data_IF_552302882654
#
_entry.id   IF_552302882654
#
_cell.length_a   1.000
_cell.length_b   1.000
_cell.length_c   1.000
_cell.angle_alpha   90.00
_cell.angle_beta   90.00
_cell.angle_gamma   90.00
#
_symmetry.space_group_name_H-M   'P 1'
#
loop_
_entity.id
_entity.type
_entity.pdbx_description
1 polymer ?
#
# COMPACT_ATOMS: atom_id res chain seq x y z
N UNK A 1 -27.50 -19.53 -44.17
CA UNK A 1 -27.43 -21.21 -44.86
C UNK A 1 -25.86 -22.06 -44.74
N UNK A 2 -26.22 -23.43 -44.44
CA UNK A 2 -24.59 -24.39 -44.38
C UNK A 2 -24.35 -24.21 -45.99
N UNK A 3 -23.26 -24.07 -46.26
CA UNK A 3 -23.02 -25.19 -47.92
C UNK A 3 -22.92 -26.05 -47.48
N UNK A 4 -23.81 -27.05 -48.45
CA UNK A 4 -24.68 -28.55 -47.99
C UNK A 4 -23.53 -29.34 -48.69
N UNK A 5 -22.49 -28.74 -49.96
CA UNK A 5 -21.53 -29.68 -50.41
C UNK A 5 -20.43 -29.79 -49.48
N UNK A 6 -20.04 -29.32 -48.52
CA UNK A 6 -19.06 -29.23 -47.99
C UNK A 6 -19.57 -29.36 -46.32
N UNK A 7 -20.90 -29.27 -45.91
CA UNK A 7 -20.98 -29.73 -44.46
C UNK A 7 -21.08 -31.12 -44.22
N UNK A 8 -20.50 -31.25 -43.19
CA UNK A 8 -20.56 -31.78 -42.26
C UNK A 8 -20.77 -32.05 -40.67
N UNK A 9 -21.19 -33.06 -39.89
CA UNK A 9 -21.12 -33.16 -38.58
C UNK A 9 -19.63 -33.54 -37.80
N UNK A 10 -19.23 -33.41 -36.77
CA UNK A 10 -17.93 -33.28 -36.61
C UNK A 10 -18.19 -34.41 -35.75
N UNK A 11 -17.79 -35.47 -35.75
CA UNK A 11 -17.80 -36.94 -34.73
C UNK A 11 -16.95 -36.74 -34.00
N UNK A 12 -17.26 -37.02 -32.46
CA UNK A 12 -16.57 -36.16 -31.01
C UNK A 12 -16.35 -38.30 -30.67
N UNK A 13 -16.88 -38.97 -30.92
CA UNK A 13 -16.28 -40.27 -30.39
C UNK A 13 -17.00 -40.96 -29.22
N UNK A 14 -17.21 -42.21 -28.90
CA UNK A 14 -17.75 -42.53 -28.00
C UNK A 14 -19.07 -42.18 -27.28
N UNK A 15 -19.92 -42.96 -27.15
CA UNK A 15 -21.08 -42.80 -26.29
C UNK A 15 -22.37 -41.36 -26.85
N UNK A 16 -22.22 -40.62 -27.74
CA UNK A 16 -22.53 -39.62 -27.94
C UNK A 16 -23.49 -39.87 -29.29
N UNK A 17 -24.80 -39.76 -28.82
CA UNK A 17 -25.87 -39.93 -30.09
C UNK A 17 -25.78 -38.74 -30.93
N UNK A 18 -25.46 -37.78 -30.59
CA UNK A 18 -25.12 -36.45 -31.09
C UNK A 18 -24.25 -35.58 -30.96
N UNK A 19 -23.58 -35.07 -32.05
CA UNK A 19 -22.04 -33.79 -32.26
C UNK A 19 -23.21 -32.37 -31.88
N UNK A 20 -23.03 -31.68 -31.12
CA UNK A 20 -23.26 -30.37 -31.14
C UNK A 20 -22.56 -29.27 -32.07
N UNK A 21 -21.36 -29.97 -32.70
CA UNK A 21 -20.85 -29.32 -33.91
C UNK A 21 -20.80 -29.85 -35.34
N UNK A 22 -20.37 -28.70 -36.05
CA UNK A 22 -21.15 -29.24 -37.58
C UNK A 22 -19.45 -27.77 -38.51
N UNK A 23 -19.64 -28.54 -39.69
CA UNK A 23 -18.43 -27.51 -40.34
C UNK A 23 -18.53 -27.42 -41.77
N UNK A 24 -18.42 -26.40 -42.29
CA UNK A 24 -18.32 -26.27 -43.66
C UNK A 24 -17.65 -25.67 -44.43
N UNK A 25 -16.76 -25.31 -45.19
CA UNK A 25 -15.66 -24.37 -45.99
C UNK A 25 -15.50 -22.89 -45.17
N UNK A 26 -16.50 -22.45 -44.85
CA UNK A 26 -17.00 -20.88 -44.45
C UNK A 26 -17.18 -20.99 -43.04
N UNK A 27 -17.62 -21.82 -42.32
CA UNK A 27 -18.34 -21.68 -40.71
C UNK A 27 -18.30 -22.72 -40.26
N UNK A 28 -18.06 -22.78 -38.79
CA UNK A 28 -18.54 -23.51 -37.73
C UNK A 28 -19.62 -23.55 -37.22
N UNK A 29 -20.34 -24.13 -37.01
CA UNK A 29 -21.71 -24.70 -35.92
C UNK A 29 -21.51 -25.03 -35.09
N UNK A 30 -22.60 -23.99 -33.97
CA UNK A 30 -22.62 -25.11 -32.29
C UNK A 30 -24.18 -24.91 -32.62
N UNK A 31 -24.78 -26.33 -31.75
CA UNK A 31 -26.20 -26.60 -32.02
C UNK A 31 -26.67 -25.62 -33.19
N UNK A 32 -26.59 -25.88 -34.78
CA UNK A 32 -27.24 -25.43 -35.80
C UNK A 32 -26.49 -23.57 -36.10
N UNK A 33 -25.97 -23.21 -35.10
CA UNK A 33 -25.82 -21.96 -34.97
C UNK A 33 -24.57 -21.33 -35.67
N UNK A 34 -23.98 -20.33 -36.07
CA UNK A 34 -22.67 -19.62 -36.90
C UNK A 34 -21.54 -19.36 -35.83
N UNK A 35 -21.13 -20.14 -35.36
CA UNK A 35 -19.79 -19.30 -34.44
C UNK A 35 -18.89 -18.03 -35.49
N UNK A 36 -19.15 -16.99 -34.64
CA UNK A 36 -18.95 -16.17 -35.79
C UNK A 36 -17.18 -15.88 -35.34
N UNK A 37 -16.93 -15.20 -36.59
CA UNK A 37 -15.22 -14.88 -36.25
C UNK A 37 -14.12 -15.82 -35.88
N UNK A 38 -15.00 -17.29 -36.21
CA UNK A 38 -13.84 -18.52 -36.39
C UNK A 38 -13.02 -18.82 -37.29
N UNK A 39 -11.82 -19.20 -37.17
CA UNK A 39 -10.99 -19.32 -38.37
C UNK A 39 -11.15 -21.19 -38.64
N UNK A 40 -12.23 -21.24 -39.60
CA UNK A 40 -12.27 -22.54 -39.47
C UNK A 40 -11.37 -23.62 -40.25
N UNK A 41 -10.72 -23.22 -41.13
CA UNK A 41 -8.93 -23.77 -41.56
C UNK A 41 -8.19 -24.59 -39.98
N UNK A 42 -8.35 -24.05 -39.13
CA UNK A 42 -7.26 -23.45 -37.57
C UNK A 42 -8.13 -24.62 -36.77
N UNK A 43 -9.65 -24.69 -36.58
CA UNK A 43 -10.69 -24.94 -35.77
C UNK A 43 -10.36 -26.19 -35.41
N UNK A 44 -10.64 -26.55 -34.31
CA UNK A 44 -10.04 -27.43 -32.94
C UNK A 44 -11.00 -27.60 -31.87
N UNK A 45 -11.57 -28.54 -31.73
CA UNK A 45 -12.20 -29.09 -30.25
C UNK A 45 -11.33 -29.81 -29.29
N UNK A 46 -11.32 -28.50 -28.20
CA UNK A 46 -10.78 -28.73 -27.09
C UNK A 46 -11.15 -29.93 -26.17
N UNK A 47 -10.52 -31.21 -26.11
CA UNK A 47 -11.10 -32.36 -25.69
C UNK A 47 -10.43 -32.94 -24.15
N UNK A 48 -11.32 -32.91 -23.45
CA UNK A 48 -10.90 -33.47 -22.17
C UNK A 48 -11.32 -35.22 -22.17
N UNK A 49 -10.54 -35.68 -21.44
CA UNK A 49 -10.69 -37.24 -20.84
C UNK A 49 -12.02 -37.64 -20.57
N UNK A 50 -12.42 -36.74 -20.03
CA UNK A 50 -13.64 -36.34 -19.23
C UNK A 50 -15.16 -36.05 -20.21
N UNK A 51 -15.12 -36.15 -21.47
CA UNK A 51 -16.27 -35.84 -22.28
C UNK A 51 -16.70 -34.40 -22.55
N UNK A 52 -15.99 -33.50 -22.19
CA UNK A 52 -16.44 -31.64 -21.94
C UNK A 52 -16.11 -31.29 -23.39
N UNK A 53 -16.96 -31.89 -24.71
CA UNK A 53 -17.12 -30.99 -26.01
C UNK A 53 -17.62 -29.45 -26.24
N UNK A 54 -16.96 -28.36 -24.28
CA UNK A 54 -17.85 -27.42 -24.62
C UNK A 54 -16.89 -26.60 -24.98
N UNK A 55 -15.42 -26.80 -25.14
CA UNK A 55 -14.45 -25.89 -25.44
C UNK A 55 -13.71 -26.05 -26.78
N UNK A 56 -13.77 -25.40 -27.76
CA UNK A 56 -13.29 -25.31 -28.78
C UNK A 56 -12.14 -24.06 -29.54
N UNK A 57 -11.69 -24.28 -30.00
CA UNK A 57 -10.45 -22.67 -30.44
C UNK A 57 -9.99 -22.85 -31.84
N UNK A 58 -9.48 -21.74 -31.74
CA UNK A 58 -8.82 -21.51 -33.53
C UNK A 58 -7.13 -21.40 -33.19
N UNK A 59 -6.54 -20.72 -33.85
CA UNK A 59 -5.36 -20.31 -34.14
C UNK A 59 -5.18 -18.95 -33.14
N UNK A 60 -6.16 -18.35 -33.10
CA UNK A 60 -6.42 -16.63 -32.61
C UNK A 60 -7.59 -16.67 -31.29
N UNK A 61 -8.65 -17.35 -31.39
CA UNK A 61 -9.49 -17.46 -29.99
C UNK A 61 -9.66 -18.37 -29.61
N UNK A 62 -10.48 -18.76 -28.69
CA UNK A 62 -11.37 -19.98 -27.89
C UNK A 62 -12.23 -19.46 -27.40
N UNK A 63 -13.05 -21.00 -27.37
CA UNK A 63 -14.96 -20.50 -27.55
C UNK A 63 -15.62 -21.42 -26.49
N UNK A 64 -16.48 -21.08 -25.58
CA UNK A 64 -17.08 -21.93 -25.33
C UNK A 64 -18.40 -22.22 -25.70
N UNK A 65 -19.06 -22.92 -25.97
CA UNK A 65 -20.28 -23.51 -26.65
C UNK A 65 -20.82 -22.50 -27.76
N UNK A 66 -19.65 -22.09 -28.34
CA UNK A 66 -19.68 -20.88 -29.54
C UNK A 66 -19.80 -19.71 -29.26
N UNK A 67 -19.66 -19.70 -27.75
CA UNK A 67 -19.61 -18.23 -27.47
C UNK A 67 -17.60 -17.85 -27.11
N UNK A 68 -17.08 -16.61 -27.93
CA UNK A 68 -16.03 -16.17 -27.59
C UNK A 68 -15.52 -15.50 -26.06
N UNK A 69 -14.71 -16.77 -25.67
CA UNK A 69 -14.01 -16.04 -24.43
C UNK A 69 -13.13 -15.08 -24.69
N UNK A 70 -13.23 -13.64 -24.38
CA UNK A 70 -12.50 -12.30 -24.05
C UNK A 70 -11.24 -12.51 -23.52
N UNK A 71 -9.94 -12.10 -24.11
CA UNK A 71 -8.68 -12.20 -23.55
C UNK A 71 -8.21 -13.77 -23.66
N UNK A 72 -8.83 -14.91 -23.70
CA UNK A 72 -7.99 -16.25 -23.86
C UNK A 72 -7.14 -16.68 -24.58
N UNK A 73 -5.88 -16.64 -24.15
CA UNK A 73 -4.74 -17.14 -25.12
C UNK A 73 -5.39 -18.64 -25.57
N UNK A 74 -4.95 -19.12 -27.07
CA UNK A 74 -5.30 -20.19 -27.39
C UNK A 74 -4.20 -21.15 -27.61
N UNK A 75 -2.98 -20.32 -27.45
CA UNK A 75 -1.91 -21.03 -27.62
C UNK A 75 -1.04 -21.90 -26.41
N UNK A 76 -1.93 -21.79 -24.86
CA UNK A 76 -1.61 -21.96 -23.67
C UNK A 76 -2.71 -22.98 -22.88
N UNK A 77 -4.02 -22.80 -23.53
CA UNK A 77 -5.39 -22.80 -23.03
C UNK A 77 -5.46 -24.44 -23.04
N UNK A 78 -6.02 -24.70 -21.29
CA UNK A 78 -6.05 -26.06 -21.53
C UNK A 78 -6.95 -26.67 -20.27
N UNK A 79 -7.89 -27.48 -20.75
CA UNK A 79 -8.96 -27.83 -19.30
C UNK A 79 -8.13 -28.17 -18.36
N UNK A 80 -9.06 -27.89 -16.92
CA UNK A 80 -8.89 -28.35 -15.72
C UNK A 80 -9.97 -29.13 -15.51
N UNK A 81 -10.99 -28.85 -15.76
CA UNK A 81 -11.92 -29.80 -15.72
C UNK A 81 -13.33 -30.13 -16.80
N UNK A 82 -14.23 -30.45 -16.84
CA UNK A 82 -15.71 -29.90 -17.43
C UNK A 82 -15.95 -28.37 -17.69
N UNK A 83 -15.59 -27.70 -16.16
CA UNK A 83 -16.08 -26.44 -16.03
C UNK A 83 -15.00 -25.51 -15.85
N UNK A 84 -13.74 -26.04 -15.00
CA UNK A 84 -12.75 -24.86 -15.26
C UNK A 84 -11.56 -25.24 -16.63
N UNK A 85 -10.75 -24.53 -17.00
CA UNK A 85 -9.88 -24.05 -17.89
C UNK A 85 -9.24 -22.83 -17.58
N UNK A 86 -7.91 -22.87 -18.07
CA UNK A 86 -7.08 -22.19 -18.16
C UNK A 86 -5.73 -21.97 -18.61
N UNK A 87 -5.41 -21.06 -19.06
CA UNK A 87 -4.17 -20.38 -19.88
C UNK A 87 -2.74 -19.98 -19.51
N UNK A 88 -2.00 -19.30 -19.95
CA UNK A 88 -0.90 -18.53 -19.13
C UNK A 88 -1.49 -17.19 -17.94
N UNK A 89 -2.53 -16.75 -18.34
CA UNK A 89 -2.44 -15.47 -17.60
C UNK A 89 -3.78 -16.06 -16.84
N UNK A 90 -4.58 -16.62 -17.16
CA UNK A 90 -6.52 -16.51 -16.19
C UNK A 90 -6.73 -18.06 -16.53
N UNK A 91 -7.39 -18.15 -15.38
CA UNK A 91 -8.15 -19.15 -14.93
C UNK A 91 -10.04 -19.04 -15.43
N UNK A 92 -10.74 -19.79 -16.30
CA UNK A 92 -12.14 -19.86 -16.81
C UNK A 92 -12.69 -20.73 -15.85
N UNK A 93 -14.08 -19.95 -15.74
CA UNK A 93 -15.54 -20.71 -15.74
C UNK A 93 -16.22 -20.87 -16.56
N UNK A 94 -16.48 -21.47 -17.80
CA UNK A 94 -17.01 -21.88 -18.84
C UNK A 94 -16.50 -20.55 -19.12
N UNK A 95 -17.27 -19.76 -20.14
CA UNK A 95 -16.90 -18.38 -20.91
C UNK A 95 -16.52 -17.54 -19.74
N UNK A 96 -16.30 -17.64 -18.59
CA UNK A 96 -16.40 -16.10 -17.60
C UNK A 96 -14.80 -16.47 -17.30
N UNK A 97 -13.89 -15.32 -17.47
CA UNK A 97 -12.24 -15.37 -16.61
C UNK A 97 -12.63 -14.79 -15.71
N UNK A 98 -12.09 -15.68 -14.66
CA UNK A 98 -11.52 -15.76 -13.09
C UNK A 98 -10.67 -14.44 -12.85
N UNK A 99 -10.83 -13.42 -12.29
CA UNK A 99 -9.47 -12.41 -11.89
C UNK A 99 -9.08 -12.95 -10.56
N UNK A 100 -8.16 -12.90 -10.16
CA UNK A 100 -7.95 -13.23 -8.59
C UNK A 100 -7.24 -14.44 -8.16
N UNK A 101 -6.63 -15.55 -9.63
CA UNK A 101 -6.40 -16.57 -8.92
C UNK A 101 -5.19 -17.14 -9.71
N UNK A 102 -3.95 -17.21 -7.94
CA UNK A 102 -2.65 -17.59 -8.12
C UNK A 102 -2.75 -18.62 -9.32
N UNK A 103 -2.74 -18.46 -10.63
CA UNK A 103 -2.31 -19.97 -11.44
C UNK A 103 -1.45 -20.81 -11.39
N UNK A 104 -0.32 -19.98 -10.91
CA UNK A 104 0.79 -21.74 -11.08
C UNK A 104 -0.05 -22.30 -9.13
N UNK A 105 -0.94 -21.99 -8.39
CA UNK A 105 -1.15 -22.68 -7.06
C UNK A 105 -2.27 -22.76 -7.02
N UNK A 106 -3.59 -23.04 -8.57
CA UNK A 106 -4.63 -23.30 -8.46
C UNK A 106 -5.08 -24.95 -8.76
N UNK A 107 -5.47 -25.00 -7.84
CA UNK A 107 -6.21 -26.54 -8.00
C UNK A 107 -7.71 -27.21 -7.60
N UNK A 108 -7.98 -28.02 -8.15
CA UNK A 108 -9.56 -28.09 -7.67
C UNK A 108 -9.56 -28.97 -6.61
N UNK A 109 -10.81 -28.27 -5.11
CA UNK A 109 -11.09 -28.87 -4.11
C UNK A 109 -12.80 -29.40 -4.37
N UNK A 110 -12.81 -29.95 -4.00
CA UNK A 110 -14.54 -30.86 -4.43
C UNK A 110 -15.27 -30.31 -6.27
N UNK A 111 -15.69 -29.62 -6.13
CA UNK A 111 -16.60 -28.67 -6.86
C UNK A 111 -16.00 -27.25 -7.54
N UNK A 112 -14.76 -26.97 -6.50
CA UNK A 112 -14.86 -25.60 -6.41
C UNK A 112 -13.39 -25.69 -6.89
N UNK A 113 -12.82 -24.39 -7.66
CA UNK A 113 -11.56 -24.35 -7.57
C UNK A 113 -10.64 -23.11 -7.02
N UNK A 114 -9.71 -23.16 -6.57
CA UNK A 114 -9.10 -22.66 -5.15
C UNK A 114 -7.49 -22.53 -5.66
N UNK A 115 -6.80 -21.37 -5.18
CA UNK A 115 -5.75 -20.87 -5.08
C UNK A 115 -5.13 -21.38 -3.33
N UNK A 116 -5.37 -21.50 -2.62
CA UNK A 116 -5.63 -22.00 -1.07
C UNK A 116 -5.64 -19.97 -0.72
N UNK A 117 -6.12 -19.04 -1.16
CA UNK A 117 -6.74 -17.72 -0.98
C UNK A 117 -8.15 -17.37 -1.64
N UNK A 118 -8.30 -17.43 -2.75
CA UNK A 118 -9.82 -17.23 -3.33
C UNK A 118 -10.37 -18.65 -3.53
N UNK A 119 -11.65 -18.98 -3.39
CA UNK A 119 -12.09 -19.87 -3.54
C UNK A 119 -13.40 -19.83 -4.20
N UNK A 120 -13.31 -20.58 -5.65
CA UNK A 120 -14.61 -20.46 -6.98
C UNK A 120 -15.28 -21.34 -7.31
N UNK A 121 -17.02 -20.92 -6.73
CA UNK A 121 -17.78 -22.04 -6.87
C UNK A 121 -18.98 -21.30 -7.55
N UNK A 122 -18.56 -21.39 -8.78
CA UNK A 122 -19.59 -21.39 -10.04
C UNK A 122 -19.91 -20.28 -10.31
N UNK A 123 -20.48 -19.65 -9.53
CA UNK A 123 -20.44 -17.82 -10.22
C UNK A 123 -20.46 -17.02 -9.23
N UNK A 124 -19.24 -17.59 -8.12
CA UNK A 124 -18.67 -16.69 -6.88
C UNK A 124 -17.27 -16.83 -6.54
N UNK A 125 -16.92 -15.84 -5.98
CA UNK A 125 -15.67 -15.88 -5.40
C UNK A 125 -15.77 -15.67 -3.93
N UNK A 126 -15.23 -16.57 -3.12
CA UNK A 126 -14.89 -16.47 -1.89
C UNK A 126 -14.09 -16.47 -1.02
N UNK A 127 -13.45 -15.95 0.14
CA UNK A 127 -12.33 -16.11 0.42
C UNK A 127 -11.70 -17.83 1.10
N UNK A 128 -10.87 -18.28 0.93
CA UNK A 128 -10.60 -19.54 1.82
C UNK A 128 -9.87 -18.74 3.64
N UNK A 129 -10.21 -19.96 3.92
CA UNK A 129 -10.22 -20.35 5.51
C UNK A 129 -8.55 -19.75 5.89
N UNK A 130 -7.65 -19.93 4.93
CA UNK A 130 -6.09 -19.80 4.59
C UNK A 130 -5.91 -18.40 4.30
N UNK A 131 -6.66 -17.61 4.04
CA UNK A 131 -6.66 -16.14 3.47
C UNK A 131 -6.14 -15.30 4.73
N UNK A 132 -5.54 -14.66 4.90
CA UNK A 132 -5.09 -13.43 5.78
C UNK A 132 -4.81 -12.12 5.57
N UNK A 133 -4.71 -11.13 6.51
CA UNK A 133 -4.83 -9.67 6.21
C UNK A 133 -3.23 -9.59 4.74
N UNK A 134 -2.28 -10.31 5.52
CA UNK A 134 -1.15 -10.21 4.35
C UNK A 134 -0.79 -10.78 3.11
N UNK A 135 -1.72 -11.84 3.11
CA UNK A 135 -2.31 -12.65 1.97
C UNK A 135 -3.29 -12.37 0.83
N UNK A 136 -4.32 -11.21 1.38
CA UNK A 136 -5.02 -10.39 0.59
C UNK A 136 -4.33 -8.99 -0.15
N UNK A 137 -3.32 -8.28 0.83
CA UNK A 137 -2.99 -7.54 0.30
C UNK A 137 -2.24 -7.52 -0.82
N UNK A 138 -0.95 -8.66 -0.39
CA UNK A 138 0.09 -9.22 -1.26
C UNK A 138 -0.55 -9.55 -2.37
N UNK A 139 -1.62 -9.93 -2.64
CA UNK A 139 -2.19 -10.25 -3.89
C UNK A 139 -3.40 -8.84 -4.44
N UNK A 140 -3.63 -8.37 -3.85
CA UNK A 140 -4.45 -7.31 -4.17
C UNK A 140 -3.05 -6.21 -4.80
N UNK A 141 -1.86 -5.97 -4.65
CA UNK A 141 -1.04 -5.31 -4.98
C UNK A 141 -0.47 -5.86 -6.31
N UNK A 142 -0.28 -7.58 -6.01
CA UNK A 142 0.08 -7.71 -7.67
C UNK A 142 -0.72 -7.95 -8.46
N UNK A 143 -2.09 -7.61 -8.39
CA UNK A 143 -3.27 -7.72 -9.13
C UNK A 143 -3.54 -6.29 -9.71
N UNK A 144 -3.51 -5.18 -9.08
CA UNK A 144 -3.74 -4.10 -9.02
C UNK A 144 -5.04 -3.90 -8.61
N UNK A 145 -5.55 -4.71 -7.93
CA UNK A 145 -7.19 -4.70 -7.37
C UNK A 145 -7.43 -5.38 -6.31
N UNK A 146 -8.01 -3.89 -6.10
CA UNK A 146 -8.43 -3.84 -4.80
C UNK A 146 -9.76 -4.73 -3.98
N UNK A 147 -10.47 -5.13 -4.95
CA UNK A 147 -11.86 -5.07 -4.64
C UNK A 147 -11.51 -6.88 -4.11
N UNK A 148 -9.95 -7.49 -3.90
CA UNK A 148 -9.64 -8.90 -3.56
C UNK A 148 -9.91 -8.24 -1.72
N UNK A 149 -9.60 -7.31 -1.34
CA UNK A 149 -9.67 -6.72 0.30
C UNK A 149 -11.03 -6.77 0.86
N UNK A 150 -12.38 -6.56 -0.55
CA UNK A 150 -13.18 -6.97 0.06
C UNK A 150 -14.45 -8.29 0.19
N UNK A 151 -13.51 -9.10 -0.30
CA UNK A 151 -13.24 -10.65 0.10
C UNK A 151 -12.60 -10.87 1.31
N UNK A 152 -11.55 -10.27 1.48
CA UNK A 152 -10.95 -10.57 2.96
C UNK A 152 -11.91 -10.98 4.25
N UNK A 153 -11.52 -11.61 5.47
CA UNK A 153 -12.28 -11.43 6.69
C UNK A 153 -11.46 -10.40 7.07
N UNK A 154 -10.58 -9.54 7.11
CA UNK A 154 -9.72 -8.62 6.96
C UNK A 154 -9.84 -7.08 6.05
N UNK A 155 -10.67 -6.55 6.02
CA UNK A 155 -11.30 -5.64 5.18
C UNK A 155 -10.81 -4.32 5.51
N UNK A 156 -10.40 -4.11 6.55
CA UNK A 156 -9.92 -2.48 7.11
C UNK A 156 -8.20 -2.71 6.99
N UNK A 157 -7.85 -3.90 7.32
CA UNK A 157 -6.49 -3.90 7.53
C UNK A 157 -5.41 -4.20 5.83
N UNK A 158 -6.73 -4.80 5.37
CA UNK A 158 -6.35 -5.21 3.80
C UNK A 158 -6.26 -3.59 3.02
N UNK A 159 -7.37 -2.42 3.07
CA UNK A 159 -7.20 -1.78 2.55
C UNK A 159 -5.78 -0.76 3.04
N UNK A 160 -6.07 -1.00 4.31
CA UNK A 160 -4.94 -0.06 5.07
C UNK A 160 -3.57 -0.31 4.58
N UNK A 161 -3.13 -1.64 4.09
CA UNK A 161 -1.24 -1.74 4.12
C UNK A 161 -1.67 -1.69 2.33
N UNK A 162 -2.42 -2.06 1.74
CA UNK A 162 -2.84 -1.87 -0.03
C UNK A 162 -2.29 -0.15 -0.22
N UNK A 163 -3.22 1.08 0.58
CA UNK A 163 -2.76 2.43 0.49
C UNK A 163 -1.60 3.14 0.81
N UNK A 164 -0.39 1.90 1.91
CA UNK A 164 0.54 2.56 2.00
C UNK A 164 1.60 1.88 0.91
N UNK A 165 1.00 0.88 1.18
CA UNK A 165 2.45 0.28 -0.35
C UNK A 165 1.75 0.72 -1.70
N UNK A 166 1.31 1.24 -2.24
CA UNK A 166 0.93 1.71 -3.37
C UNK A 166 1.05 3.42 -3.47
N UNK A 167 0.95 4.07 -2.10
CA UNK A 167 1.11 5.31 -2.09
C UNK A 167 -0.59 5.95 -2.54
N UNK A 168 -1.43 5.39 -2.29
CA UNK A 168 -3.26 5.63 -2.68
C UNK A 168 -3.83 5.55 -1.90
N UNK A 169 -4.13 6.92 -1.32
CA UNK A 169 -5.42 7.72 0.23
C UNK A 169 -6.20 6.84 -0.72
N UNK A 170 -6.63 6.85 -1.91
CA UNK A 170 -8.07 6.18 -1.70
C UNK A 170 -8.72 4.78 -1.46
N UNK A 171 -8.07 4.15 -1.20
CA UNK A 171 -7.97 2.55 -0.79
C UNK A 171 -8.88 2.93 0.40
N UNK A 172 -8.37 4.02 1.48
CA UNK A 172 -8.67 4.17 2.46
C UNK A 172 -10.21 4.69 2.55
N UNK A 173 -10.71 4.88 1.87
CA UNK A 173 -12.43 5.13 1.09
C UNK A 173 -13.08 4.02 1.45
N UNK A 174 -12.95 3.01 1.29
CA UNK A 174 -13.64 1.83 1.41
C UNK A 174 -13.37 0.92 2.93
N UNK A 175 -12.93 1.61 4.31
CA UNK A 175 -12.80 1.42 4.93
C UNK A 175 -14.09 2.14 5.89
N UNK A 176 -14.32 1.80 6.92
CA UNK A 176 -16.03 2.44 7.76
C UNK A 176 -15.65 2.46 8.95
N UNK A 177 -15.91 3.36 9.41
CA UNK A 177 -15.88 3.90 10.94
C UNK A 177 -14.42 4.54 11.14
N UNK A 178 -14.06 4.45 12.61
CA UNK A 178 -12.54 5.42 12.77
C UNK A 178 -11.26 4.75 12.46
N UNK A 179 -11.76 3.56 11.92
CA UNK A 179 -10.51 2.80 11.13
C UNK A 179 -10.01 3.55 9.90
N UNK A 180 -10.51 4.11 8.75
CA UNK A 180 -10.59 5.08 7.79
C UNK A 180 -10.10 6.29 8.54
N UNK A 181 -10.26 6.90 9.50
CA UNK A 181 -9.57 8.09 9.74
C UNK A 181 -7.90 8.00 10.29
N UNK A 182 -7.91 6.77 10.87
CA UNK A 182 -6.63 6.02 11.29
C UNK A 182 -5.78 5.75 9.94
N UNK A 183 -6.01 5.18 8.87
CA UNK A 183 -5.65 4.76 7.68
C UNK A 183 -5.05 6.30 7.08
N UNK A 184 -5.92 7.14 6.50
CA UNK A 184 -5.84 8.31 6.26
C UNK A 184 -4.57 9.13 7.12
N UNK A 185 -4.94 9.36 8.27
CA UNK A 185 -3.37 9.94 8.93
C UNK A 185 -2.10 9.31 9.58
N UNK A 186 -2.15 8.00 9.46
CA UNK A 186 -1.17 7.24 9.05
C UNK A 186 -0.40 7.30 7.44
N UNK A 187 -1.15 7.75 6.40
CA UNK A 187 -0.78 7.78 5.30
C UNK A 187 -0.39 8.97 4.97
N UNK A 188 -0.72 10.07 5.36
CA UNK A 188 -0.68 11.63 5.28
C UNK A 188 0.62 11.85 6.24
N UNK A 189 0.72 11.38 7.40
CA UNK A 189 2.17 11.37 8.42
C UNK A 189 2.81 10.87 7.25
N UNK A 190 3.52 9.21 7.22
CA UNK A 190 4.07 8.79 6.72
C UNK A 190 4.57 9.67 4.97
N UNK A 191 3.57 10.54 4.38
CA UNK A 191 4.06 11.33 3.59
C UNK A 191 4.91 12.59 3.92
N UNK A 192 4.17 12.80 4.38
CA UNK A 192 4.56 14.48 5.19
C UNK A 192 6.44 14.48 5.12
N UNK A 193 6.74 12.89 6.05
CA UNK A 193 7.73 12.78 6.98
C UNK A 193 8.92 12.59 5.88
N UNK A 194 8.22 11.51 4.79
CA UNK A 194 9.13 11.08 3.56
C UNK A 194 8.94 12.17 2.83
N UNK A 195 8.52 12.97 2.31
CA UNK A 195 8.58 14.02 1.34
C UNK A 195 9.14 15.24 2.54
N UNK A 196 8.92 15.62 3.47
CA UNK A 196 9.66 16.64 3.97
C UNK A 196 8.65 18.42 3.59
N UNK A 197 7.15 17.66 3.85
CA UNK A 197 6.21 18.25 3.29
C UNK A 197 5.47 18.71 4.53
N UNK A 198 4.89 19.51 4.89
CA UNK A 198 4.18 19.89 5.92
C UNK A 198 2.32 20.17 5.52
N UNK A 199 2.74 20.51 4.55
CA UNK A 199 1.42 21.24 4.06
C UNK A 199 0.43 19.54 3.34
N UNK A 200 0.91 18.25 3.78
CA UNK A 200 0.16 17.20 3.65
C UNK A 200 -0.56 17.06 4.71
N UNK A 201 0.08 17.17 6.01
CA UNK A 201 -1.11 16.77 7.46
C UNK A 201 -2.37 18.09 7.23
N UNK A 202 -2.31 18.90 6.71
CA UNK A 202 -3.87 19.79 6.13
C UNK A 202 -4.60 19.32 5.54
N UNK A 203 -4.42 17.85 4.80
CA UNK A 203 -5.50 16.87 4.09
C UNK A 203 -6.11 16.09 5.17
N UNK A 204 -5.46 16.15 6.30
CA UNK A 204 -6.40 15.55 7.39
C UNK A 204 -7.61 16.58 8.24
N UNK A 205 -8.91 16.03 8.58
CA UNK A 205 -9.57 17.02 9.02
C UNK A 205 -9.04 17.19 11.04
N UNK A 206 -8.42 16.27 10.88
CA UNK A 206 -7.34 15.98 12.05
C UNK A 206 -6.23 15.61 12.13
N UNK A 207 -5.12 16.40 12.02
CA UNK A 207 -3.65 16.06 11.78
C UNK A 207 -2.46 16.11 12.54
N UNK A 208 -3.37 16.51 14.12
CA UNK A 208 -2.55 16.35 15.18
C UNK A 208 -1.46 15.83 15.25
N UNK A 209 -1.68 14.25 15.19
CA UNK A 209 -0.67 13.19 15.20
C UNK A 209 0.41 13.27 13.96
N UNK A 210 -0.15 13.75 12.61
CA UNK A 210 0.72 13.84 11.09
C UNK A 210 1.95 15.46 11.85
N UNK A 211 1.14 16.75 12.49
CA UNK A 211 2.03 17.57 13.18
C UNK A 211 3.34 17.12 13.84
N UNK A 212 2.52 16.75 14.97
CA UNK A 212 3.35 16.11 16.28
C UNK A 212 4.35 15.07 16.19
N UNK A 213 4.77 14.11 14.75
CA UNK A 213 5.22 13.20 14.16
C UNK A 213 6.20 13.97 13.33
N UNK A 214 5.74 15.20 12.25
CA UNK A 214 6.80 16.01 11.69
C UNK A 214 7.85 16.90 12.55
N UNK A 215 7.31 17.54 13.46
CA UNK A 215 7.69 18.43 14.61
C UNK A 215 8.81 17.37 15.74
N UNK A 216 8.32 16.16 15.74
CA UNK A 216 9.77 15.45 16.47
C UNK A 216 10.84 15.12 15.44
N UNK A 217 10.42 14.83 14.05
CA UNK A 217 11.21 14.45 13.53
C UNK A 217 12.55 15.68 12.85
N UNK A 218 11.61 16.73 12.51
CA UNK A 218 12.67 17.49 11.86
C UNK A 218 13.06 18.70 12.36
N UNK A 219 12.10 18.48 14.22
CA UNK A 219 12.91 19.55 15.47
C UNK A 219 12.17 20.97 14.65
N UNK A 220 11.32 20.70 14.44
CA UNK A 220 10.49 22.22 13.85
C UNK A 220 9.31 22.32 14.68
N UNK A 221 9.64 23.63 15.20
CA UNK A 221 8.59 24.38 16.19
C UNK A 221 7.31 24.54 15.72
N UNK A 222 7.29 25.30 14.58
CA UNK A 222 5.84 25.44 13.58
C UNK A 222 5.19 24.47 13.68
N UNK A 223 5.26 23.15 13.58
CA UNK A 223 4.98 22.03 13.10
C UNK A 223 3.84 21.71 14.50
N UNK A 224 4.63 21.77 15.56
CA UNK A 224 4.14 21.68 16.74
C UNK A 224 2.95 22.52 17.05
N UNK A 225 3.31 23.82 16.88
CA UNK A 225 2.25 24.82 17.05
C UNK A 225 0.88 24.50 16.59
N UNK A 226 0.72 24.01 15.52
CA UNK A 226 -0.66 23.77 14.90
C UNK A 226 -1.20 22.93 15.37
N UNK A 227 -0.77 21.98 16.50
CA UNK A 227 -1.64 21.15 17.34
C UNK A 227 -2.30 21.79 18.40
N UNK A 228 -3.83 21.71 17.92
CA UNK A 228 -5.25 22.18 18.86
C UNK A 228 -4.56 21.58 20.43
N UNK A 229 -4.71 20.08 20.90
CA UNK A 229 -4.24 19.96 21.88
C UNK A 229 -3.55 19.99 22.59
N UNK A 230 -3.48 21.37 23.96
CA UNK A 230 -2.32 21.69 24.74
C UNK A 230 -1.68 21.09 25.38
N UNK A 231 -1.88 19.69 25.80
CA UNK A 231 -1.00 18.73 26.25
C UNK A 231 -0.42 17.34 25.14
N UNK A 232 -0.69 17.55 24.10
CA UNK A 232 0.12 16.88 23.17
C UNK A 232 0.98 18.06 22.46
N UNK A 233 0.60 19.75 21.93
CA UNK A 233 1.09 20.40 21.70
C UNK A 233 2.66 20.75 22.78
N UNK A 234 2.22 20.84 23.94
CA UNK A 234 3.16 21.04 25.12
C UNK A 234 4.48 20.31 24.81
N UNK A 235 4.43 18.77 24.86
CA UNK A 235 4.75 17.64 24.82
C UNK A 235 5.38 17.85 23.81
N UNK A 236 5.34 18.15 22.35
CA UNK A 236 5.75 18.26 20.79
C UNK A 236 7.29 19.74 20.82
N UNK A 237 6.52 20.20 21.46
CA UNK A 237 7.44 21.78 22.02
C UNK A 237 8.50 21.36 22.80
N UNK A 238 8.35 20.61 24.19
CA UNK A 238 9.10 20.59 24.70
C UNK A 238 10.28 19.34 24.10
N UNK A 239 9.90 18.33 23.54
CA UNK A 239 10.84 17.56 22.62
C UNK A 239 11.45 18.15 21.85
N UNK A 240 11.39 19.10 20.83
CA UNK A 240 11.48 19.98 20.34
C UNK A 240 13.04 21.11 21.14
N UNK A 241 12.20 21.35 22.21
CA UNK A 241 13.27 22.41 22.92
C UNK A 241 14.50 21.76 23.59
N UNK A 242 14.24 20.16 24.07
CA UNK A 242 15.18 19.49 24.26
C UNK A 242 16.38 19.06 23.06
N UNK A 243 15.93 18.54 22.16
CA UNK A 243 16.63 18.18 21.29
C UNK A 243 17.51 19.04 20.58
N UNK A 244 16.70 20.28 20.44
CA UNK A 244 17.75 21.47 19.91
C UNK A 244 18.90 21.50 20.98
N UNK A 245 19.01 21.82 21.96
CA UNK A 245 19.95 22.15 22.93
C UNK A 245 20.88 21.01 22.91
N UNK A 246 20.34 19.74 23.01
CA UNK A 246 20.98 18.88 22.48
C UNK A 246 22.06 18.69 21.69
N UNK A 247 21.56 18.77 20.02
CA UNK A 247 22.37 19.15 19.44
C UNK A 247 23.69 20.54 19.13
N UNK A 248 22.72 21.43 19.65
CA UNK A 248 23.42 22.58 19.78
C UNK A 248 25.00 22.53 20.72
N UNK A 249 24.63 22.15 21.26
CA UNK A 249 25.56 21.64 22.98
C UNK A 249 26.86 20.66 22.53
N UNK A 250 26.31 19.71 21.48
CA UNK A 250 27.25 18.42 20.52
C UNK A 250 27.89 19.22 20.26
N UNK A 251 27.47 20.44 19.00
CA UNK A 251 28.09 20.97 17.87
C UNK A 251 29.08 22.04 18.19
N UNK A 252 28.56 22.61 18.94
CA UNK A 252 29.12 24.10 19.78
C UNK A 252 28.37 25.50 19.12
N UNK A 253 27.34 25.18 18.40
CA UNK A 253 26.02 25.95 17.82
C UNK A 253 25.19 26.35 18.35
N UNK A 254 25.11 27.85 18.86
CA UNK A 254 23.98 28.51 18.95
C UNK A 254 22.71 28.43 18.18
N UNK A 255 23.27 28.82 17.15
CA UNK A 255 22.45 28.79 15.95
C UNK A 255 20.65 28.48 15.74
N UNK A 256 21.19 26.59 16.40
CA UNK A 256 20.49 25.81 16.74
C UNK A 256 18.72 26.45 17.23
N UNK A 257 19.09 27.38 18.46
CA UNK A 257 18.31 27.97 18.85
C UNK A 257 17.01 28.83 18.07
N UNK A 258 17.86 29.41 16.50
CA UNK A 258 17.35 30.23 15.76
C UNK A 258 15.76 29.37 15.52
N UNK A 259 15.54 27.82 15.23
CA UNK A 259 13.92 27.01 14.92
C UNK A 259 13.21 27.49 16.04
N UNK A 260 13.72 28.32 17.40
CA UNK A 260 12.59 28.42 18.24
C UNK A 260 11.81 29.86 18.01
N UNK A 261 12.55 30.75 17.10
CA UNK A 261 12.30 32.44 16.93
C UNK A 261 11.29 32.85 17.14
N UNK A 262 9.74 32.12 17.36
CA UNK A 262 8.52 31.61 16.75
C UNK A 262 8.10 32.12 18.52
N UNK A 263 8.85 31.68 19.25
CA UNK A 263 8.52 32.06 20.32
C UNK A 263 9.92 33.14 21.75
N UNK A 264 9.97 34.13 21.53
CA UNK A 264 10.89 34.67 22.28
C UNK A 264 11.39 34.27 23.56
N UNK A 265 10.41 33.69 24.37
CA UNK A 265 10.48 32.90 25.58
C UNK A 265 11.79 31.53 25.64
N UNK A 266 10.72 30.84 25.02
CA UNK A 266 12.02 29.43 24.71
C UNK A 266 12.77 30.30 23.73
N UNK A 267 13.23 30.58 22.70
CA UNK A 267 14.30 31.38 22.22
C UNK A 267 15.26 31.61 22.76
N UNK A 268 14.69 32.74 24.08
CA UNK A 268 15.31 33.34 25.25
C UNK A 268 16.29 32.71 25.87
N UNK A 269 15.34 31.50 26.44
CA UNK A 269 15.83 30.54 27.04
C UNK A 269 16.67 29.27 26.55
N UNK A 270 16.60 29.30 25.87
CA UNK A 270 17.38 28.04 24.52
C UNK A 270 19.18 28.97 24.81
N UNK A 271 19.31 30.06 24.18
CA UNK A 271 20.52 30.78 23.93
C UNK A 271 20.75 31.23 25.15
N UNK A 272 20.75 30.89 26.95
CA UNK A 272 20.87 31.18 27.52
C UNK A 272 21.58 29.54 27.79
N UNK A 273 20.77 28.68 27.77
CA UNK A 273 20.82 27.27 28.63
C UNK A 273 22.05 27.22 27.73
N UNK A 274 22.27 27.36 26.42
CA UNK A 274 23.29 26.15 25.58
C UNK A 274 24.35 27.25 25.76
N UNK A 275 24.75 28.48 25.93
CA UNK A 275 25.52 29.63 25.86
C UNK A 275 26.52 29.25 27.54
N UNK A 276 25.59 28.88 28.53
CA UNK A 276 26.21 28.60 29.65
C UNK A 276 26.25 27.39 29.74
N UNK A 277 25.98 26.29 29.21
CA UNK A 277 26.36 24.26 28.99
C UNK A 277 27.87 24.87 28.19
N UNK A 278 28.42 25.68 26.86
CA UNK A 278 29.19 25.55 26.55
C UNK A 278 30.40 26.24 27.27
N UNK A 279 30.02 27.30 28.44
CA UNK A 279 31.15 28.26 28.59
C UNK A 279 31.58 27.55 30.07
N UNK A 280 30.66 27.00 30.23
CA UNK A 280 30.92 26.13 31.66
C UNK A 280 32.03 24.83 31.16
N UNK A 281 31.63 24.17 30.14
CA UNK A 281 32.79 23.09 29.53
C UNK A 281 33.85 23.13 29.33
N UNK A 282 34.14 24.60 28.90
CA UNK A 282 35.34 25.04 28.34
C UNK A 282 36.03 26.00 29.62
N UNK A 283 35.38 26.35 30.51
CA UNK A 283 35.50 27.45 31.88
C UNK A 283 35.58 28.65 30.81
N UNK A 284 34.88 29.37 30.45
CA UNK A 284 35.06 30.28 29.33
C UNK A 284 33.98 31.28 29.49
N UNK A 285 33.69 32.48 30.51
CA UNK A 285 33.11 33.27 30.64
C UNK A 285 32.47 33.95 29.48
N UNK A 286 33.62 34.12 28.21
CA UNK A 286 33.07 35.13 27.11
C UNK A 286 32.01 34.14 26.24
N UNK A 287 31.25 32.91 26.35
CA UNK A 287 30.08 32.35 25.96
C UNK A 287 29.13 33.22 26.43
N UNK A 288 29.21 33.97 27.67
CA UNK A 288 28.01 34.35 28.24
C UNK A 288 27.74 35.83 27.43
N UNK A 289 29.02 36.36 27.10
CA UNK A 289 28.67 37.80 26.10
C UNK A 289 28.16 37.62 24.79
N UNK A 290 27.98 36.59 24.50
CA UNK A 290 27.54 36.10 22.76
C UNK A 290 26.35 36.77 23.25
N UNK A 291 25.61 36.77 24.52
CA UNK A 291 24.05 36.91 24.65
C UNK A 291 23.65 38.66 24.10
N UNK A 292 22.79 38.61 23.63
CA UNK A 292 21.98 39.83 23.06
C UNK A 292 21.72 40.52 23.79
N UNK A 293 21.49 40.55 25.25
CA UNK A 293 20.66 41.57 26.37
C UNK A 293 21.81 41.06 27.82
N UNK A 294 22.81 42.01 27.71
CA UNK A 294 23.72 42.16 28.80
C UNK A 294 23.21 42.57 29.92
N UNK A 295 21.68 43.04 29.86
CA UNK A 295 21.09 43.81 31.09
C UNK A 295 20.27 42.93 32.23
N UNK A 296 19.84 41.34 31.10
CA UNK A 296 18.98 40.32 31.19
C UNK A 296 19.43 39.38 32.62
N UNK A 297 18.55 39.18 33.61
CA UNK A 297 18.84 38.23 34.83
C UNK A 297 19.28 36.74 34.44
N UNK A 298 19.02 36.40 32.66
CA UNK A 298 19.72 35.16 32.53
C UNK A 298 21.43 35.37 31.65
N UNK A 299 21.97 36.97 31.44
CA UNK A 299 22.91 36.97 31.74
C UNK A 299 24.04 37.16 32.76
N UNK A 300 23.61 37.54 33.96
CA UNK A 300 24.18 37.98 35.01
C UNK A 300 24.02 35.99 35.72
N UNK A 301 22.70 35.65 35.59
CA UNK A 301 22.87 34.13 36.02
C UNK A 301 24.27 33.50 35.68
N UNK A 302 23.96 33.70 33.97
CA UNK A 302 25.38 33.02 33.12
C UNK A 302 27.05 32.79 33.72
N UNK A 303 27.10 34.28 33.98
CA UNK A 303 28.22 34.60 34.12
C UNK A 303 28.79 34.12 35.83
N UNK A 304 27.77 34.68 36.77
CA UNK A 304 27.87 33.89 38.36
C UNK A 304 28.01 32.51 38.22
N UNK A 305 27.25 31.55 37.52
CA UNK A 305 27.01 30.23 37.85
C UNK A 305 28.88 29.67 37.24
N UNK A 306 29.08 30.13 36.24
CA UNK A 306 29.93 29.83 35.37
C UNK A 306 31.58 29.87 36.46
N UNK A 307 31.75 31.12 36.54
CA UNK A 307 32.75 31.64 38.02
C UNK A 307 32.73 30.77 38.90
N UNK A 308 31.50 30.50 39.63
CA UNK A 308 31.65 29.61 40.82
C UNK A 308 32.08 28.39 40.49
N UNK A 309 31.70 27.81 39.05
CA UNK A 309 31.98 26.28 38.88
C UNK A 309 34.00 26.44 38.63
N UNK A 310 33.97 27.34 37.60
CA UNK A 310 35.62 27.60 37.72
C UNK A 310 36.50 27.49 39.20
N UNK A 311 35.51 28.48 40.17
CA UNK A 311 36.26 28.52 41.03
C UNK A 311 36.33 27.02 42.30
N UNK A 312 35.38 26.48 42.04
CA UNK A 312 35.10 25.26 42.72
C UNK A 312 35.99 24.21 41.69
N UNK A 313 36.66 23.94 41.04
CA UNK A 313 37.12 23.19 40.15
C UNK A 313 38.90 22.97 40.44
N UNK A 314 38.86 24.80 40.14
CA UNK A 314 40.66 24.69 40.65
C UNK A 314 40.29 24.37 42.29
N UNK A 315 39.75 24.63 43.23
CA UNK A 315 39.82 23.95 44.46
C UNK A 315 39.88 22.18 44.61
N UNK A 316 39.45 22.04 43.67
CA UNK A 316 39.57 20.00 43.45
C UNK A 316 40.95 19.89 42.79
N UNK A 317 41.07 20.47 41.67
CA UNK A 317 42.88 20.29 41.09
C UNK A 317 44.04 20.32 42.50
N UNK A 318 43.25 21.56 43.18
CA UNK A 318 44.71 21.71 44.19
C UNK A 318 44.54 21.03 45.60
N UNK A 319 43.84 19.43 45.10
CA UNK A 319 44.03 18.61 46.22
C UNK A 319 44.22 17.43 46.14
#
# INVERSE_FOLDING_TARGET
>A
MAHAPSFQILDLGYNHIFSPYGLDDNNVYFNGNIIKNINTKTFEIINDKNNAYNYTKDNNNVYFEGKKITGADPETFKLINSKYAKDKHYVYYHNIMLKGLDIEKVYVNGNNITDDVLIYNNDSISSSSKMNSISAVKKAIEEKNMLICERSSFIGECYFEYSKSLGDVTACEHINGGMKDVCASSFYTEKALSENNIQLCLKLDDGEYCYQEYGKKFFDYGACIMIKDKGIRETCVNYVYVKLLQLGEEEGDVSYCDRLSGDEVLYTKCNFSLLYRLGRKTRDTSYCEKMSDKNNNYYIACLQEIETYIKRDQKKESK
#
